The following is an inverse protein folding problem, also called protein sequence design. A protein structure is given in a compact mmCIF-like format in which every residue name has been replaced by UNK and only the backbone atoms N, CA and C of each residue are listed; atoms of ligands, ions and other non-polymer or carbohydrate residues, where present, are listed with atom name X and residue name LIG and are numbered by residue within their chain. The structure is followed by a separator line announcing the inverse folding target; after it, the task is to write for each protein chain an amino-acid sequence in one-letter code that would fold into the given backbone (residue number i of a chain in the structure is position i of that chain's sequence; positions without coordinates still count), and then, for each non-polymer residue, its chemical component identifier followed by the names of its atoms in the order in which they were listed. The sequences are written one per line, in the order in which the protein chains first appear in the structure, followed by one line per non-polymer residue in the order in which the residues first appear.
data_IF_225883069717
#
_entry.id   IF_225883069717
#
_cell.length_a   1.000
_cell.length_b   1.000
_cell.length_c   1.000
_cell.angle_alpha   90.00
_cell.angle_beta   90.00
_cell.angle_gamma   90.00
#
_symmetry.space_group_name_H-M   'P 1'
#
loop_
_entity.id
_entity.type
_entity.pdbx_description
1 polymer ?
#
# COMPACT_ATOMS: atom_id res chain seq x y z
N UNK A 1 -3.73 -14.03 -18.32
CA UNK A 1 -5.05 -14.68 -18.48
C UNK A 1 -5.30 -15.13 -16.69
N UNK A 2 -4.30 -15.72 -15.97
CA UNK A 2 -4.19 -15.86 -14.42
C UNK A 2 -4.37 -14.94 -13.53
N UNK A 3 -3.99 -13.94 -13.55
CA UNK A 3 -4.12 -12.03 -12.83
C UNK A 3 -5.64 -11.61 -12.82
N UNK A 4 -6.11 -11.85 -14.02
CA UNK A 4 -7.36 -10.87 -14.32
C UNK A 4 -8.66 -12.09 -13.69
N UNK A 5 -8.28 -13.92 -13.86
CA UNK A 5 -9.11 -14.67 -12.88
C UNK A 5 -8.91 -14.50 -11.38
N UNK A 6 -7.69 -14.12 -10.87
CA UNK A 6 -7.53 -13.70 -9.53
C UNK A 6 -8.02 -12.58 -9.26
N UNK A 7 -8.37 -11.47 -9.45
CA UNK A 7 -8.72 -10.18 -9.56
C UNK A 7 -10.26 -10.35 -9.69
N UNK A 8 -10.62 -11.51 -10.38
CA UNK A 8 -12.46 -11.78 -10.72
C UNK A 8 -12.74 -12.20 -9.16
N UNK A 9 -11.94 -12.90 -8.36
CA UNK A 9 -12.28 -13.31 -7.49
C UNK A 9 -11.75 -12.90 -5.68
N UNK A 10 -11.32 -11.29 -5.75
CA UNK A 10 -11.26 -10.41 -4.88
C UNK A 10 -11.99 -10.72 -4.03
N UNK A 11 -13.40 -9.95 -4.72
CA UNK A 11 -14.72 -10.04 -3.67
C UNK A 11 -15.28 -10.96 -2.79
N UNK A 12 -14.67 -12.18 -3.15
CA UNK A 12 -14.78 -13.75 -2.44
C UNK A 12 -14.03 -13.79 -1.03
N UNK A 13 -13.43 -13.15 -1.25
CA UNK A 13 -12.17 -13.42 -0.25
C UNK A 13 -12.13 -12.54 0.90
N UNK A 14 -11.63 -13.13 1.88
CA UNK A 14 -11.52 -12.04 3.61
C UNK A 14 -10.41 -11.54 3.56
N UNK A 15 -10.72 -10.40 4.29
CA UNK A 15 -9.60 -9.04 4.21
C UNK A 15 -7.84 -9.75 4.89
N UNK A 16 -7.98 -10.67 5.77
CA UNK A 16 -6.65 -11.31 5.95
C UNK A 16 -5.86 -12.26 4.38
N UNK A 17 -6.78 -12.38 3.59
CA UNK A 17 -6.30 -13.26 2.42
C UNK A 17 -6.07 -12.37 1.73
N UNK A 18 -7.17 -11.27 1.58
CA UNK A 18 -6.26 -9.88 0.56
C UNK A 18 -5.00 -9.32 0.79
N UNK A 19 -4.79 -9.35 2.33
CA UNK A 19 -3.50 -8.78 2.96
C UNK A 19 -2.17 -9.57 2.66
N UNK A 20 -2.89 -10.78 2.63
CA UNK A 20 -1.64 -11.82 2.25
C UNK A 20 -1.42 -11.84 0.82
N UNK A 21 -2.39 -12.02 0.07
CA UNK A 21 -2.31 -11.94 -1.23
C UNK A 21 -1.09 -10.62 -1.94
N UNK A 22 -1.60 -9.37 -1.16
CA UNK A 22 -0.59 -8.49 -1.28
C UNK A 22 1.13 -8.25 -0.96
N UNK A 23 0.84 -8.92 0.38
CA UNK A 23 2.27 -9.25 0.49
C UNK A 23 3.11 -9.83 -0.34
N UNK A 24 2.41 -11.22 -0.45
CA UNK A 24 3.13 -11.75 -1.77
C UNK A 24 3.08 -11.43 -3.36
N UNK A 25 2.28 -9.98 -3.54
CA UNK A 25 2.14 -9.43 -4.65
C UNK A 25 3.57 -8.48 -4.38
N UNK A 26 3.93 -7.96 -3.70
CA UNK A 26 5.12 -7.07 -3.14
C UNK A 26 6.16 -7.57 -3.21
N UNK A 27 6.62 -9.12 -2.55
CA UNK A 27 7.35 -10.06 -2.82
C UNK A 27 7.74 -10.08 -3.93
N UNK A 28 6.74 -10.51 -4.96
CA UNK A 28 7.25 -10.94 -6.58
C UNK A 28 7.33 -9.38 -7.14
N UNK A 29 6.71 -8.30 -7.09
CA UNK A 29 7.33 -7.00 -7.54
C UNK A 29 8.84 -6.83 -7.00
N UNK A 30 9.35 -6.86 -5.90
CA UNK A 30 10.73 -6.63 -5.55
C UNK A 30 11.79 -7.68 -6.23
N UNK A 31 11.46 -8.83 -7.00
CA UNK A 31 12.05 -9.59 -7.84
C UNK A 31 12.14 -9.43 -9.27
N UNK A 32 10.72 -8.68 -9.58
CA UNK A 32 10.24 -8.38 -10.75
C UNK A 32 9.55 -6.93 -11.47
N UNK A 33 10.78 -5.91 -10.80
CA UNK A 33 9.59 -4.66 -10.51
C UNK A 33 9.09 -4.41 -11.82
N UNK A 34 9.15 -4.96 -12.64
CA UNK A 34 8.83 -4.52 -14.32
C UNK A 34 7.89 -5.15 -14.92
N UNK A 35 7.13 -5.86 -13.68
CA UNK A 35 6.28 -6.38 -14.02
C UNK A 35 4.84 -5.98 -13.51
N UNK A 36 4.38 -5.92 -14.72
CA UNK A 36 2.66 -4.99 -15.17
C UNK A 36 1.88 -5.28 -14.71
N UNK A 37 2.02 -6.87 -14.64
CA UNK A 37 0.65 -7.74 -14.41
C UNK A 37 0.75 -7.46 -12.46
N UNK A 38 1.80 -7.92 -12.12
CA UNK A 38 1.71 -7.83 -10.34
C UNK A 38 1.42 -6.04 -9.86
N UNK A 39 2.29 -5.52 -10.63
CA UNK A 39 1.66 -4.25 -10.09
C UNK A 39 0.12 -4.03 -10.80
N UNK A 40 -0.80 -4.25 -11.50
CA UNK A 40 -2.01 -4.27 -11.60
C UNK A 40 -2.78 -5.08 -10.53
N UNK A 41 -2.43 -6.82 -10.01
CA UNK A 41 -2.79 -6.84 -9.34
C UNK A 41 -2.64 -6.56 -7.73
N UNK A 42 -1.52 -5.79 -7.11
CA UNK A 42 -1.66 -5.11 -6.25
C UNK A 42 -2.28 -4.27 -6.17
N UNK A 43 -2.59 -3.03 -7.25
CA UNK A 43 -3.86 -1.97 -7.49
C UNK A 43 -5.26 -2.48 -7.37
N UNK A 44 -5.62 -3.58 -7.84
CA UNK A 44 -6.81 -4.38 -7.72
C UNK A 44 -7.28 -4.81 -6.29
N UNK A 45 -6.29 -5.10 -5.39
CA UNK A 45 -6.26 -5.50 -4.00
C UNK A 45 -6.75 -4.14 -3.24
N UNK A 46 -6.04 -2.99 -3.83
CA UNK A 46 -6.04 -1.66 -3.02
C UNK A 46 -6.94 -1.02 -3.24
N UNK A 47 -7.57 -1.24 -4.48
CA UNK A 47 -9.16 -0.42 -4.74
C UNK A 47 -10.41 -1.95 -4.02
N UNK A 48 -10.08 -3.31 -3.54
CA UNK A 48 -11.23 -3.85 -3.45
C UNK A 48 -10.93 -3.69 -1.58
N UNK A 49 -10.11 -3.38 -1.11
CA UNK A 49 -10.11 -2.70 -0.15
C UNK A 49 -10.58 -1.30 0.14
N UNK A 50 -10.56 -0.49 -0.61
CA UNK A 50 -10.96 0.76 -0.22
C UNK A 50 -12.98 0.91 -0.58
N UNK A 51 -13.18 -0.21 -1.56
CA UNK A 51 -13.90 -0.59 -1.98
C UNK A 51 -15.11 -1.21 -0.46
N UNK A 52 -14.68 -1.90 0.17
CA UNK A 52 -15.61 -2.64 1.53
C UNK A 52 -15.51 -1.53 2.27
N UNK A 53 -14.75 -0.28 2.38
CA UNK A 53 -15.36 0.72 3.39
C UNK A 53 -14.22 2.17 2.68
N UNK A 54 -15.67 2.86 2.75
CA UNK A 54 -15.53 3.85 1.83
C UNK A 54 -14.55 4.64 2.70
N UNK A 55 -13.28 5.16 2.05
CA UNK A 55 -12.21 6.00 2.52
C UNK A 55 -12.58 7.41 3.03
N UNK A 56 -11.87 8.08 3.88
CA UNK A 56 -12.09 9.96 3.73
C UNK A 56 -11.66 10.65 2.59
N UNK A 57 -11.78 11.84 2.16
CA UNK A 57 -11.72 12.45 1.24
C UNK A 57 -10.31 12.68 1.13
N UNK A 58 -9.96 13.19 2.49
CA UNK A 58 -7.99 13.31 2.83
C UNK A 58 -8.14 12.81 4.03
N UNK A 59 -6.81 12.19 4.06
CA UNK A 59 -6.28 12.13 5.30
C UNK A 59 -6.24 10.20 5.46
N UNK A 60 -5.46 9.46 6.50
CA UNK A 60 -5.32 8.47 6.75
C UNK A 60 -6.63 7.30 6.71
N UNK A 61 -6.79 6.38 6.35
CA UNK A 61 -7.57 5.36 6.41
C UNK A 61 -7.57 4.82 7.95
N UNK A 62 -8.72 4.34 9.15
CA UNK A 62 -9.09 3.97 10.39
C UNK A 62 -8.67 2.12 10.64
N UNK A 63 -7.99 1.82 9.47
CA UNK A 63 -7.87 0.41 9.17
C UNK A 63 -8.08 -0.75 10.35
N UNK A 64 -8.18 -1.83 9.93
CA UNK A 64 -8.46 -2.69 11.24
C UNK A 64 -6.76 -3.50 11.12
N UNK A 65 -6.99 -3.98 12.51
CA UNK A 65 -5.60 -4.37 12.53
C UNK A 65 -5.06 -5.67 11.33
N UNK A 66 -4.03 -5.56 10.79
CA UNK A 66 -3.36 -6.12 9.44
C UNK A 66 -3.93 -6.13 8.66
N UNK A 67 -4.69 -5.01 8.48
CA UNK A 67 -5.06 -4.54 6.94
C UNK A 67 -3.83 -2.95 5.94
N UNK A 68 -3.82 -3.04 5.25
CA UNK A 68 -3.02 -1.74 5.03
C UNK A 68 -4.07 -0.56 4.95
N UNK A 69 -2.89 -0.08 5.67
CA UNK A 69 -3.78 1.79 5.66
C UNK A 69 -3.17 2.82 5.05
N UNK A 70 -3.89 3.11 4.24
CA UNK A 70 -4.06 4.06 3.03
C UNK A 70 -4.41 5.44 3.15
N UNK A 71 -3.26 6.62 2.75
CA UNK A 71 -3.20 7.76 2.58
C UNK A 71 -4.09 8.34 1.54
N UNK A 72 -5.10 9.18 1.90
CA UNK A 72 -5.81 9.90 1.00
C UNK A 72 -5.71 11.10 0.83
N UNK A 73 -5.75 12.08 -0.71
CA UNK A 73 -5.36 12.99 -0.89
C UNK A 73 -6.38 13.61 -2.17
N UNK A 74 -7.81 14.31 -1.92
CA UNK A 74 -8.67 14.86 -2.96
C UNK A 74 -9.11 13.53 -2.93
N UNK A 75 -10.00 12.48 -2.36
CA UNK A 75 -10.30 11.14 -2.91
C UNK A 75 -9.46 10.14 -3.73
N UNK A 76 -8.40 10.47 -3.86
CA UNK A 76 -7.24 9.64 -4.58
C UNK A 76 -6.18 9.08 -3.62
N UNK A 77 -5.60 8.00 -3.72
CA UNK A 77 -4.80 7.30 -2.72
C UNK A 77 -3.24 7.68 -3.31
N UNK A 78 -2.79 8.27 -2.14
CA UNK A 78 -1.40 8.94 -2.39
C UNK A 78 -0.30 8.06 -1.84
N UNK A 79 -0.68 7.41 -0.50
CA UNK A 79 0.08 6.25 -0.30
C UNK A 79 -0.53 5.48 0.89
N UNK A 80 0.85 4.18 1.00
CA UNK A 80 -0.32 3.23 1.72
C UNK A 80 0.85 2.81 2.90
N UNK A 81 0.44 2.26 3.78
CA UNK A 81 1.51 1.08 4.33
C UNK A 81 0.96 0.04 4.89
N UNK A 82 1.91 -0.93 4.53
CA UNK A 82 1.30 -2.40 5.09
C UNK A 82 2.66 -3.33 5.77
N UNK A 83 1.59 -4.01 6.77
CA UNK A 83 2.58 -4.67 7.98
C UNK A 83 2.93 -5.88 6.92
N UNK A 84 4.25 -6.24 6.98
CA UNK A 84 4.64 -7.09 6.35
C UNK A 84 5.03 -8.48 8.12
N UNK A 85 4.57 -9.58 7.56
CA UNK A 85 4.67 -10.79 8.69
C UNK A 85 5.54 -11.35 8.40
N UNK A 86 6.63 -11.58 9.13
CA UNK A 86 7.95 -12.48 8.86
C UNK A 86 7.85 -13.18 9.70
N UNK A 87 7.43 -14.67 9.04
CA UNK A 87 7.93 -15.89 9.64
C UNK A 87 8.75 -16.10 10.27
N UNK A 88 9.73 -15.27 10.86
CA UNK A 88 11.07 -15.85 11.09
C UNK A 88 10.79 -15.50 12.94
N UNK A 89 11.29 -16.56 13.79
CA UNK A 89 10.93 -16.73 15.72
C UNK A 89 11.76 -15.53 16.28
N UNK A 90 12.33 -14.36 15.33
CA UNK A 90 13.06 -13.19 15.92
C UNK A 90 12.55 -11.65 15.41
N UNK A 91 11.74 -11.33 16.46
CA UNK A 91 11.71 -9.63 16.40
C UNK A 91 10.91 -8.73 15.26
N UNK A 92 9.77 -8.61 15.64
CA UNK A 92 9.10 -7.46 15.44
C UNK A 92 8.29 -7.12 14.28
N UNK A 93 7.20 -6.44 14.13
CA UNK A 93 6.64 -6.13 13.06
C UNK A 93 6.93 -5.23 12.14
N UNK A 94 7.25 -5.64 11.00
CA UNK A 94 8.06 -4.90 9.78
C UNK A 94 6.82 -3.84 8.62
N UNK A 95 6.63 -3.05 9.10
CA UNK A 95 6.31 -2.02 8.09
C UNK A 95 6.71 -1.68 6.61
N UNK A 96 6.21 -1.70 5.63
CA UNK A 96 6.38 -0.97 4.53
C UNK A 96 5.91 -0.31 4.07
N UNK A 97 5.92 0.96 3.56
CA UNK A 97 5.66 2.12 3.25
C UNK A 97 5.53 2.39 1.41
N UNK A 98 4.64 3.12 1.41
CA UNK A 98 5.11 3.84 -0.48
C UNK A 98 3.84 4.77 -0.59
N UNK A 99 3.97 5.54 -1.48
CA UNK A 99 4.07 7.05 -1.90
C UNK A 99 4.07 6.82 -3.47
N UNK A 100 2.70 7.36 -3.73
CA UNK A 100 2.55 6.99 -5.14
C UNK A 100 3.15 5.79 -5.82
N UNK A 101 2.38 4.94 -5.28
CA UNK A 101 2.95 3.32 -5.72
C UNK A 101 4.55 2.79 -5.60
N UNK A 102 5.51 3.88 -5.41
CA UNK A 102 7.07 3.79 -5.52
C UNK A 102 7.21 3.62 -3.98
N UNK A 103 8.04 2.51 -3.71
CA UNK A 103 8.55 1.72 -2.27
C UNK A 103 9.07 3.03 -1.52
N UNK A 104 9.20 3.45 -0.68
CA UNK A 104 10.09 4.35 0.28
C UNK A 104 11.23 3.20 0.60
N UNK A 105 12.36 3.22 0.25
CA UNK A 105 13.76 3.07 1.01
C UNK A 105 14.03 2.31 2.23
N UNK A 106 12.88 2.63 3.39
CA UNK A 106 13.31 2.60 4.58
C UNK A 106 12.39 1.14 5.16
N UNK A 107 12.73 0.36 5.83
CA UNK A 107 11.65 -0.57 6.56
C UNK A 107 11.01 -0.27 8.35
N UNK A 108 10.23 0.04 8.53
CA UNK A 108 9.68 1.05 9.69
C UNK A 108 9.34 -0.32 10.77
N UNK A 109 9.59 -0.07 12.14
CA UNK A 109 9.03 -1.21 13.34
C UNK A 109 7.72 -0.51 13.83
N UNK A 110 7.17 0.50 13.61
CA UNK A 110 6.44 0.94 13.83
C UNK A 110 5.11 1.51 13.10
N UNK A 111 3.67 1.67 13.16
CA UNK A 111 3.35 1.55 11.68
C UNK A 111 3.07 3.42 11.74
N UNK A 112 3.84 4.04 13.25
CA UNK A 112 3.07 5.89 13.45
C UNK A 112 4.52 6.20 12.67
N UNK A 113 5.48 5.41 12.43
CA UNK A 113 6.67 6.15 11.96
C UNK A 113 6.69 5.92 10.43
N UNK A 114 5.98 4.81 9.46
CA UNK A 114 5.96 4.53 8.55
C UNK A 114 4.50 5.45 7.91
N UNK A 115 3.79 5.91 8.95
CA UNK A 115 2.57 6.80 8.14
C UNK A 115 3.62 8.35 8.18
N UNK A 116 3.97 8.71 9.18
CA UNK A 116 5.09 9.89 9.38
C UNK A 116 5.93 10.44 8.04
N UNK A 117 6.86 9.18 7.50
CA UNK A 117 7.41 8.52 6.72
C UNK A 117 6.27 8.87 4.90
N UNK A 118 5.76 8.32 5.23
CA UNK A 118 4.41 8.57 4.03
C UNK A 118 4.09 9.71 3.61
N UNK A 119 3.81 10.84 4.83
CA UNK A 119 3.42 11.70 5.19
C UNK A 119 4.38 13.08 4.13
N UNK A 120 5.49 12.87 5.22
CA UNK A 120 6.58 13.63 4.46
C UNK A 120 7.03 13.54 3.29
N UNK A 121 6.88 12.39 2.76
CA UNK A 121 7.60 12.08 1.38
C UNK A 121 6.40 12.62 -0.03
N UNK A 122 5.00 12.55 0.75
CA UNK A 122 3.99 13.20 -0.16
C UNK A 122 4.24 14.72 -0.12
N UNK A 123 4.07 15.67 1.28
CA UNK A 123 4.56 16.95 1.55
C UNK A 123 5.94 17.20 0.38
N UNK A 124 6.68 16.28 0.59
CA UNK A 124 8.19 16.90 -0.24
C UNK A 124 7.92 16.69 -1.98
N UNK A 125 6.99 15.73 -2.32
CA UNK A 125 6.82 15.82 -3.64
C UNK A 125 5.70 16.91 -3.71
N UNK A 126 4.99 17.72 -3.43
CA UNK A 126 3.80 18.41 -3.37
C UNK A 126 4.57 19.73 -3.56
N UNK A 127 5.43 19.89 -2.91
CA UNK A 127 6.14 21.03 -2.40
C UNK A 127 7.27 21.46 -4.08
N UNK A 128 8.04 20.21 -4.78
CA UNK A 128 9.00 19.82 -5.96
C UNK A 128 7.79 20.38 -6.93
N UNK A 129 6.67 20.17 -6.57
CA UNK A 129 5.93 20.14 -7.88
C UNK A 129 5.24 21.28 -8.14
N UNK A 130 5.38 22.31 -6.90
CA UNK A 130 4.70 23.69 -7.03
C UNK A 130 5.58 24.82 -6.84
N UNK A 131 6.93 24.26 -7.26
CA UNK A 131 8.48 25.54 -8.06
C UNK A 131 7.55 25.94 -9.07
N UNK A 132 6.67 26.52 -9.25
CA UNK A 132 6.76 27.69 -10.78
C UNK A 132 8.65 28.15 -11.24
N UNK A 133 9.16 27.24 -12.10
CA UNK A 133 9.90 27.60 -12.99
C UNK A 133 9.55 28.52 -13.48
N UNK A 134 9.59 30.11 -12.62
CA UNK A 134 9.59 30.85 -13.59
C UNK A 134 10.47 32.36 -12.88
#
# INVERSE_FOLDING_TARGET
MIIERLIAGLPDRSRPQLASMRIKGIERRKVAPNDKEIQHFINAIDEEFLRREAPPKSGWTSGAQGDPRYLMSEGQRVGVVQRMETHRHSNGDVYLAEVLGQPLPEQFRHVDDARHAVDNAFAALLKTGSDPSD
#
